data_IF_016270533185
#
_entry.id   IF_016270533185
#
_cell.length_a   1.000
_cell.length_b   1.000
_cell.length_c   1.000
_cell.angle_alpha   90.00
_cell.angle_beta   90.00
_cell.angle_gamma   90.00
#
_symmetry.space_group_name_H-M   'P 1'
#
loop_
_entity.id
_entity.type
_entity.pdbx_description
1 polymer ?
#
# COMPACT_ATOMS: atom_id res chain seq x y z
N UNK A 1 -1.29 -17.41 13.86
CA UNK A 1 -0.96 -16.66 12.44
C UNK A 1 -0.68 -15.41 12.97
N UNK A 2 0.66 -15.15 12.66
CA UNK A 2 1.45 -13.71 12.92
C UNK A 2 0.98 -12.27 13.00
N UNK A 3 0.90 -11.75 14.02
CA UNK A 3 0.49 -10.51 14.29
C UNK A 3 0.74 -9.70 13.49
N UNK A 4 1.83 -9.50 12.42
CA UNK A 4 1.96 -8.66 11.71
C UNK A 4 1.50 -8.61 10.40
N UNK A 5 0.96 -10.28 10.17
CA UNK A 5 -0.18 -10.45 8.87
C UNK A 5 -1.19 -10.03 8.88
N UNK A 6 -1.77 -9.78 10.59
CA UNK A 6 -3.27 -9.10 10.92
C UNK A 6 -3.30 -7.25 10.39
N UNK A 7 -1.96 -6.94 10.99
CA UNK A 7 -1.84 -5.77 10.81
C UNK A 7 -1.64 -5.24 9.29
N UNK A 8 -0.95 -6.54 8.16
CA UNK A 8 -0.83 -5.93 6.76
C UNK A 8 -1.92 -6.19 6.19
N UNK A 9 -3.05 -7.08 6.80
CA UNK A 9 -4.38 -6.99 6.09
C UNK A 9 -5.18 -5.51 5.88
N UNK A 10 -4.94 -4.69 7.09
CA UNK A 10 -5.81 -3.37 7.34
C UNK A 10 -5.17 -3.03 6.04
N UNK A 11 -6.34 -2.30 4.85
CA UNK A 11 -6.19 -1.42 4.19
C UNK A 11 -5.17 -0.21 4.28
N UNK A 12 -5.67 0.16 5.55
CA UNK A 12 -4.88 1.80 6.15
C UNK A 12 -3.18 1.26 6.19
N UNK A 13 -2.95 0.35 6.23
CA UNK A 13 -1.25 0.33 6.35
C UNK A 13 -0.92 0.39 5.28
N UNK A 14 -1.13 -0.27 3.75
CA UNK A 14 -0.71 0.20 2.58
C UNK A 14 -0.82 1.55 1.99
N UNK A 15 -2.39 1.74 2.15
CA UNK A 15 -2.22 3.57 2.22
C UNK A 15 -1.28 4.15 2.30
N UNK A 16 -1.13 4.02 4.03
CA UNK A 16 -0.28 5.19 4.67
C UNK A 16 1.18 4.89 4.13
N UNK A 17 1.57 3.73 3.63
CA UNK A 17 2.93 3.62 3.32
C UNK A 17 2.88 4.31 2.46
N UNK A 18 1.43 3.91 0.91
CA UNK A 18 2.08 4.68 -0.08
C UNK A 18 1.71 6.05 0.24
N UNK A 19 1.43 7.22 0.83
CA UNK A 19 1.33 8.44 1.13
C UNK A 19 2.85 8.86 1.77
N UNK A 20 2.95 8.14 2.92
CA UNK A 20 4.50 8.80 3.26
C UNK A 20 5.37 8.62 2.48
N UNK A 21 5.49 7.34 1.28
CA UNK A 21 6.18 7.54 0.37
C UNK A 21 5.98 8.86 -0.93
N UNK A 22 4.60 8.86 -1.14
CA UNK A 22 4.73 9.98 -2.29
C UNK A 22 4.73 11.32 -1.75
N UNK A 23 5.05 11.94 -0.36
CA UNK A 23 4.64 12.85 0.29
C UNK A 23 6.60 13.22 0.75
N UNK A 24 7.19 11.79 0.81
CA UNK A 24 8.48 12.37 1.50
C UNK A 24 9.22 11.94 -0.28
N UNK A 25 9.05 11.29 -1.10
CA UNK A 25 9.99 11.05 -1.99
C UNK A 25 9.37 11.93 -3.33
N UNK A 26 8.65 12.34 -4.05
CA UNK A 26 7.73 12.66 -4.90
C UNK A 26 7.64 11.36 -6.01
N UNK A 27 7.80 11.67 -6.80
CA UNK A 27 7.56 10.81 -8.09
C UNK A 27 9.26 10.87 -9.00
N UNK A 28 10.09 9.97 -7.73
CA UNK A 28 11.79 10.00 -8.27
C UNK A 28 11.76 8.32 -8.36
N UNK A 29 13.23 8.34 -9.05
CA UNK A 29 13.28 6.90 -9.21
C UNK A 29 13.15 5.84 -8.26
N UNK A 30 13.60 6.38 -6.89
CA UNK A 30 14.02 5.42 -6.06
C UNK A 30 12.17 5.17 -5.29
N UNK A 31 12.04 5.97 -5.49
CA UNK A 31 10.24 6.16 -5.00
C UNK A 31 9.58 4.97 -5.88
N UNK A 32 9.97 5.01 -7.02
CA UNK A 32 8.80 4.04 -7.92
C UNK A 32 9.50 2.78 -7.82
N UNK A 33 10.81 2.36 -7.36
CA UNK A 33 11.13 1.31 -7.03
C UNK A 33 11.01 0.48 -5.70
N UNK A 34 10.66 1.96 -4.80
CA UNK A 34 10.10 1.21 -3.21
C UNK A 34 8.37 0.59 -3.48
N UNK A 35 7.89 1.63 -4.13
CA UNK A 35 6.43 1.56 -4.49
C UNK A 35 6.13 0.61 -5.47
N UNK A 36 7.18 -0.52 -5.91
CA UNK A 36 7.37 -1.91 -6.75
C UNK A 36 7.19 -2.99 -5.52
N UNK A 37 8.56 -2.63 -5.32
CA UNK A 37 8.75 -3.19 -3.81
C UNK A 37 7.36 -3.80 -2.93
N UNK A 38 6.67 -2.38 -2.94
CA UNK A 38 5.78 -2.58 -1.71
C UNK A 38 4.43 -3.48 -2.22
N UNK A 39 3.95 -3.15 -3.60
CA UNK A 39 3.02 -3.76 -4.52
C UNK A 39 3.35 -5.61 -4.70
N UNK A 40 4.72 -6.08 -4.30
CA UNK A 40 5.45 -7.22 -4.52
C UNK A 40 5.14 -7.69 -3.21
N UNK A 41 5.47 -6.92 -2.56
CA UNK A 41 5.07 -7.35 -0.40
C UNK A 41 3.57 -7.68 -0.33
N UNK A 42 2.67 -6.93 -1.24
CA UNK A 42 1.16 -6.72 -1.24
C UNK A 42 0.50 -8.11 -1.63
N UNK A 43 1.20 -8.70 -3.10
CA UNK A 43 0.55 -10.11 -3.61
C UNK A 43 1.42 -11.23 -2.97
N UNK A 44 2.74 -10.55 -1.62
CA UNK A 44 3.13 -11.82 -0.66
C UNK A 44 2.05 -12.07 0.29
N UNK A 45 1.71 -10.86 0.39
CA UNK A 45 0.93 -10.94 1.78
C UNK A 45 -0.25 -11.61 1.72
N UNK A 46 -1.08 -11.37 0.20
CA UNK A 46 -2.36 -11.84 -0.41
C UNK A 46 -2.02 -14.02 -0.34
N UNK A 47 -1.33 -13.94 -0.85
CA UNK A 47 -1.13 -15.14 -1.15
C UNK A 47 -0.80 -16.03 -0.03
N UNK A 48 -0.43 -15.46 1.14
CA UNK A 48 0.04 -15.88 2.85
C UNK A 48 -1.28 -16.25 3.13
N UNK A 49 -2.19 -14.96 3.46
CA UNK A 49 -3.60 -14.73 4.00
C UNK A 49 -4.78 -16.01 3.49
N UNK A 50 -4.49 -16.56 2.33
CA UNK A 50 -5.21 -17.78 2.14
C UNK A 50 -6.12 -17.97 1.54
N UNK A 51 -7.33 -18.35 1.97
CA UNK A 51 -8.85 -18.53 0.93
C UNK A 51 -9.18 -17.17 1.01
N UNK A 52 -9.89 -16.66 0.24
CA UNK A 52 -10.88 -15.22 0.58
C UNK A 52 -12.06 -15.81 1.69
N UNK A 53 -12.54 -14.93 2.52
CA UNK A 53 -13.22 -14.73 3.58
C UNK A 53 -14.65 -13.98 3.24
N UNK A 54 -15.92 -14.39 3.10
CA UNK A 54 -16.95 -13.91 2.08
C UNK A 54 -16.91 -12.44 3.34
N UNK A 55 -17.06 -11.65 3.03
CA UNK A 55 -17.73 -10.01 4.08
C UNK A 55 -16.39 -9.33 4.30
N UNK A 56 -15.09 -9.79 3.67
CA UNK A 56 -13.52 -9.76 3.86
C UNK A 56 -12.26 -9.29 2.84
N UNK A 57 -12.88 -9.71 2.09
CA UNK A 57 -12.08 -9.87 1.18
C UNK A 57 -11.89 -8.08 0.55
N UNK A 58 -12.87 -7.97 0.15
CA UNK A 58 -12.95 -6.42 -0.26
C UNK A 58 -12.08 -5.22 0.48
N UNK A 59 -11.89 -5.95 1.83
CA UNK A 59 -10.90 -4.81 3.22
C UNK A 59 -9.84 -5.01 2.85
N UNK A 60 -9.20 -6.24 2.77
CA UNK A 60 -7.84 -7.37 2.07
C UNK A 60 -7.37 -6.55 0.76
N UNK A 61 -7.91 -7.30 -0.42
CA UNK A 61 -7.46 -6.15 -1.67
C UNK A 61 -7.94 -4.90 -2.05
N UNK A 62 -8.33 -3.82 -0.89
CA UNK A 62 -8.62 -2.73 -1.22
C UNK A 62 -7.23 -2.31 -0.54
N UNK A 63 -6.12 -2.69 0.27
CA UNK A 63 -4.96 -2.49 0.43
C UNK A 63 -4.08 -1.92 -0.74
N UNK A 64 -3.83 -2.96 -1.73
CA UNK A 64 -3.45 -2.65 -2.76
C UNK A 64 -3.63 -0.99 -3.48
N UNK A 65 -5.02 -1.28 -4.06
CA UNK A 65 -5.38 0.03 -4.36
C UNK A 65 -5.27 1.29 -3.30
N UNK A 66 -5.36 1.27 -2.26
CA UNK A 66 -5.25 2.43 -0.64
C UNK A 66 -3.47 2.50 -1.47
N UNK A 67 -2.69 1.81 -1.32
CA UNK A 67 -1.01 2.06 -1.77
C UNK A 67 -0.77 3.08 -2.87
N UNK A 68 -1.35 2.49 -4.02
CA UNK A 68 -1.67 3.40 -5.12
C UNK A 68 -2.31 4.88 -5.14
N UNK A 69 -3.17 5.09 -4.67
CA UNK A 69 -4.62 5.71 -4.28
C UNK A 69 -3.41 7.04 -3.35
N UNK A 70 -2.92 6.35 -2.38
CA UNK A 70 -2.12 7.02 -1.05
C UNK A 70 -1.15 7.99 -1.73
N UNK A 71 -0.46 7.01 -2.14
CA UNK A 71 1.22 7.26 -3.28
C UNK A 71 0.82 8.50 -4.29
N UNK A 72 -0.17 8.31 -5.12
CA UNK A 72 -0.62 9.39 -5.74
C UNK A 72 -1.04 10.79 -5.65
N UNK A 73 -1.80 10.79 -4.50
CA UNK A 73 -2.27 11.57 -3.80
C UNK A 73 -1.42 12.59 -3.00
N UNK A 74 -0.59 11.59 -2.09
CA UNK A 74 0.64 11.99 -1.43
C UNK A 74 1.85 13.02 -2.14
N UNK A 75 2.39 12.28 -3.32
CA UNK A 75 3.12 12.94 -3.96
C UNK A 75 2.41 14.36 -4.89
N UNK A 76 1.47 14.08 -5.82
CA UNK A 76 0.58 15.57 -6.15
C UNK A 76 0.59 16.47 -5.35
N UNK A 77 -0.04 16.42 -3.95
CA UNK A 77 0.22 17.47 -3.09
C UNK A 77 1.44 18.13 -2.60
N UNK A 78 2.18 17.09 -2.75
CA UNK A 78 3.56 17.17 -2.56
C UNK A 78 3.99 18.45 -3.34
N UNK A 79 3.78 18.11 -5.04
CA UNK A 79 4.47 18.93 -5.64
C UNK A 79 3.43 20.26 -5.90
N UNK A 80 2.34 20.44 -5.48
CA UNK A 80 1.36 21.75 -5.69
C UNK A 80 1.79 22.21 -4.43
N UNK A 81 2.42 21.77 -2.96
CA UNK A 81 2.77 22.39 -1.87
C UNK A 81 4.29 23.35 -2.03
N UNK A 82 5.08 22.42 -2.62
CA UNK A 82 6.84 22.37 -2.82
C UNK A 82 7.42 21.59 -4.12
#
# INVERSE_FOLDING_TARGET
MNELINILKLPYVWGGMGAVLGAGLGVNNLSIWLLAVLLGLFFITMRITGPPEEGKEGRLFAGGSLLMVGWVLAFSIRGIVI
#
